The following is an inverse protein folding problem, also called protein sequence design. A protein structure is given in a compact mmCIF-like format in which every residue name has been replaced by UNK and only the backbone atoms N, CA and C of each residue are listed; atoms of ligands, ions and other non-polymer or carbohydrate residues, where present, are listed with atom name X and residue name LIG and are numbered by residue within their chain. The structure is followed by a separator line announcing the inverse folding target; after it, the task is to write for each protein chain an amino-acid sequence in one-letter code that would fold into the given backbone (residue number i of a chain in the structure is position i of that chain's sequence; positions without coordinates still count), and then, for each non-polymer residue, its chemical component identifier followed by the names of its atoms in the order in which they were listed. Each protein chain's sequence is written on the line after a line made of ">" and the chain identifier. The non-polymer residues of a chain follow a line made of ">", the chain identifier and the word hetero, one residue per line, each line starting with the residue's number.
data_IF_851335055819
#
_entry.id   IF_851335055819
#
_cell.length_a   1.000
_cell.length_b   1.000
_cell.length_c   1.000
_cell.angle_alpha   90.00
_cell.angle_beta   90.00
_cell.angle_gamma   90.00
#
_symmetry.space_group_name_H-M   'P 1'
#
loop_
_entity.id
_entity.type
_entity.pdbx_description
1 polymer ?
#
# COMPACT_ATOMS: atom_id res chain seq x y z
N UNK A 1 11.58 -3.69 -28.92
CA UNK A 1 11.80 -2.57 -28.32
C UNK A 1 11.34 -2.61 -26.63
N UNK A 2 10.47 -3.39 -26.08
CA UNK A 2 9.45 -2.93 -25.01
C UNK A 2 9.99 -3.22 -23.50
N UNK A 3 11.44 -4.18 -24.07
CA UNK A 3 11.80 -4.67 -22.64
C UNK A 3 12.81 -4.08 -22.15
N UNK A 4 13.37 -2.67 -22.94
CA UNK A 4 14.34 -2.09 -22.50
C UNK A 4 13.53 -0.51 -21.73
N UNK A 5 12.32 -0.11 -22.13
CA UNK A 5 10.97 1.07 -21.89
C UNK A 5 11.21 0.60 -20.49
N UNK A 6 10.91 -0.69 -20.49
CA UNK A 6 10.45 -1.24 -19.32
C UNK A 6 11.22 -1.34 -17.58
N UNK A 7 12.43 -1.39 -17.99
CA UNK A 7 13.33 -1.18 -16.97
C UNK A 7 13.73 0.33 -16.77
N UNK A 8 13.72 1.02 -17.90
CA UNK A 8 13.93 2.50 -17.65
C UNK A 8 12.76 3.05 -16.55
N UNK A 9 11.70 2.79 -17.22
CA UNK A 9 10.42 3.19 -16.43
C UNK A 9 10.36 2.92 -14.88
N UNK A 10 10.45 1.76 -14.31
CA UNK A 10 11.02 1.27 -12.92
C UNK A 10 11.99 1.47 -12.31
N UNK A 11 13.13 1.71 -13.03
CA UNK A 11 14.32 2.54 -12.58
C UNK A 11 14.29 4.23 -12.55
N UNK A 12 13.45 4.72 -13.33
CA UNK A 12 13.09 5.88 -13.31
C UNK A 12 12.25 6.12 -11.37
N UNK A 13 10.93 5.85 -11.58
CA UNK A 13 10.30 5.42 -10.17
C UNK A 13 10.97 5.29 -9.04
N UNK A 14 12.08 4.20 -9.22
CA UNK A 14 12.88 3.70 -8.05
C UNK A 14 13.95 4.92 -8.01
N UNK A 15 14.67 5.58 -8.57
CA UNK A 15 15.24 6.70 -8.21
C UNK A 15 14.87 7.89 -7.68
N UNK A 16 13.41 8.53 -8.36
CA UNK A 16 12.42 8.85 -7.20
C UNK A 16 11.98 8.96 -6.02
N UNK A 17 11.63 7.64 -5.66
CA UNK A 17 11.53 7.14 -4.40
C UNK A 17 12.92 7.40 -3.39
N UNK A 18 13.77 6.99 -4.16
CA UNK A 18 15.18 7.09 -3.16
C UNK A 18 15.53 8.29 -2.68
N UNK A 19 15.08 9.77 -3.88
CA UNK A 19 15.37 11.10 -3.40
C UNK A 19 14.20 11.43 -2.73
N UNK A 20 13.25 10.80 -2.69
CA UNK A 20 12.05 10.62 -1.54
C UNK A 20 12.52 10.18 -0.37
N UNK A 21 12.64 9.63 -0.13
CA UNK A 21 13.05 8.75 1.27
C UNK A 21 14.46 9.54 1.97
N UNK A 22 15.28 9.88 1.08
CA UNK A 22 16.45 10.94 1.70
C UNK A 22 16.55 11.68 2.16
N UNK A 23 14.82 11.84 2.02
CA UNK A 23 14.58 13.41 2.96
C UNK A 23 13.91 13.29 4.34
N UNK A 24 13.61 11.98 5.02
CA UNK A 24 13.17 11.38 5.51
C UNK A 24 14.18 10.87 6.62
N UNK A 25 14.03 11.06 8.02
CA UNK A 25 14.29 10.04 9.02
C UNK A 25 14.28 8.87 9.42
N UNK A 26 15.51 7.86 9.16
CA UNK A 26 14.84 6.11 9.15
C UNK A 26 15.11 6.06 10.36
N UNK A 27 14.99 6.77 11.33
CA UNK A 27 14.52 6.15 12.28
C UNK A 27 12.56 6.31 13.09
N UNK A 28 12.48 7.65 12.29
CA UNK A 28 11.24 8.52 12.63
C UNK A 28 10.22 8.16 11.86
N UNK A 29 8.77 8.33 12.14
CA UNK A 29 7.62 7.92 11.03
C UNK A 29 7.74 6.92 10.82
N UNK A 30 6.62 6.81 9.86
CA UNK A 30 5.94 5.14 9.25
C UNK A 30 7.22 4.81 8.54
N UNK A 31 7.87 5.34 8.13
CA UNK A 31 9.36 5.05 7.06
C UNK A 31 10.22 4.43 7.84
N UNK A 32 10.84 4.87 9.74
CA UNK A 32 11.26 4.68 10.17
C UNK A 32 10.81 2.97 10.86
N UNK A 33 9.56 3.32 11.19
CA UNK A 33 8.86 1.90 11.51
C UNK A 33 8.58 0.29 10.21
N UNK A 34 8.49 1.26 9.57
CA UNK A 34 8.51 -0.17 7.83
C UNK A 34 9.84 -0.08 7.74
N UNK A 35 10.82 -0.03 7.64
CA UNK A 35 12.14 0.02 7.48
C UNK A 35 12.50 -1.30 8.74
N UNK A 36 12.37 -1.30 9.94
CA UNK A 36 12.62 -1.86 10.66
C UNK A 36 11.87 -3.07 10.88
N UNK A 37 10.48 -3.07 10.59
CA UNK A 37 10.05 -3.92 10.46
C UNK A 37 10.25 -5.09 9.19
N UNK A 38 10.50 -4.70 7.52
CA UNK A 38 10.89 -5.14 6.79
C UNK A 38 11.73 -4.55 6.20
N UNK A 39 13.37 -4.47 6.37
CA UNK A 39 14.27 -4.01 5.71
C UNK A 39 14.19 -4.56 4.37
N UNK A 40 14.42 -5.69 3.98
CA UNK A 40 14.45 -6.66 2.76
C UNK A 40 13.44 -5.91 1.83
N UNK A 41 12.23 -5.75 2.06
CA UNK A 41 11.39 -5.36 1.45
C UNK A 41 11.45 -3.82 0.96
N UNK A 42 11.90 -2.70 1.78
CA UNK A 42 12.06 -1.37 1.62
C UNK A 42 13.06 -1.31 0.25
N UNK A 43 14.64 -2.14 0.75
CA UNK A 43 15.86 -2.12 -0.03
C UNK A 43 15.34 -2.30 -1.66
N UNK A 44 14.23 -3.64 -1.59
CA UNK A 44 14.02 -3.90 -2.83
C UNK A 44 13.41 -2.84 -3.70
N UNK A 45 12.22 -2.11 -2.85
CA UNK A 45 11.55 -1.04 -3.66
C UNK A 45 12.79 -0.04 -3.77
N UNK A 46 13.49 0.44 -2.96
CA UNK A 46 14.55 1.33 -3.09
C UNK A 46 15.40 0.89 -4.21
N UNK A 47 15.54 -0.21 -4.55
CA UNK A 47 16.90 -0.93 -5.98
C UNK A 47 16.21 -0.97 -7.11
N UNK A 48 14.61 -1.04 -6.95
CA UNK A 48 13.81 -0.96 -8.13
C UNK A 48 13.22 -2.04 -8.93
N UNK A 49 13.46 -3.34 -7.45
CA UNK A 49 13.41 -5.11 -8.40
C UNK A 49 12.32 -5.11 -7.64
N UNK A 50 11.33 -4.44 -6.98
CA UNK A 50 10.13 -4.31 -6.86
C UNK A 50 9.34 -3.22 -7.09
N UNK A 51 8.10 -3.42 -7.06
CA UNK A 51 7.00 -1.90 -7.09
C UNK A 51 6.53 -1.83 -5.59
N UNK A 52 6.56 -0.83 -4.94
CA UNK A 52 5.85 -1.07 -3.50
C UNK A 52 4.47 -0.51 -3.73
N UNK A 53 3.96 -1.47 -2.96
CA UNK A 53 2.12 -0.61 -3.22
C UNK A 53 2.02 0.53 -2.78
N UNK A 54 0.94 1.09 -3.90
CA UNK A 54 0.41 2.62 -3.57
C UNK A 54 -0.06 2.89 -1.98
N UNK A 55 -0.42 2.21 -0.69
CA UNK A 55 -0.53 2.56 -0.14
C UNK A 55 0.98 2.90 0.87
N UNK A 56 2.18 2.21 0.45
CA UNK A 56 3.11 2.19 0.93
C UNK A 56 3.87 3.49 0.88
N UNK A 57 3.72 4.32 -0.37
CA UNK A 57 3.93 5.25 -0.90
C UNK A 57 3.49 7.08 -0.53
N UNK A 58 1.55 6.42 -0.06
CA UNK A 58 1.00 7.46 0.88
C UNK A 58 1.39 7.60 2.10
N UNK A 59 1.89 6.29 2.99
CA UNK A 59 2.93 6.84 3.86
C UNK A 59 3.43 7.24 4.32
N UNK A 60 4.51 7.18 2.78
CA UNK A 60 5.98 7.76 2.71
C UNK A 60 5.32 9.40 2.67
N UNK A 61 4.50 9.82 1.57
CA UNK A 61 4.10 10.99 1.41
C UNK A 61 3.51 11.39 2.67
N UNK A 62 2.43 10.81 3.75
CA UNK A 62 2.21 11.67 4.58
C UNK A 62 3.73 11.59 6.11
N UNK A 63 4.61 10.94 5.88
CA UNK A 63 5.78 11.49 6.46
C UNK A 63 6.52 12.39 5.98
N UNK A 64 6.52 12.85 4.62
CA UNK A 64 6.95 13.60 4.23
C UNK A 64 6.41 15.02 4.43
N UNK A 65 4.89 15.35 4.60
CA UNK A 65 4.40 16.32 5.30
C UNK A 65 4.04 17.17 6.51
N UNK A 66 4.69 15.33 7.48
CA UNK A 66 5.04 15.92 8.80
C UNK A 66 6.07 16.91 8.74
N UNK A 67 7.28 16.39 7.95
CA UNK A 67 8.47 16.90 8.30
C UNK A 67 8.90 18.31 7.16
N UNK A 68 7.91 18.48 6.12
CA UNK A 68 7.84 19.69 4.94
C UNK A 68 7.08 20.32 4.72
N UNK A 69 5.72 20.04 5.09
CA UNK A 69 5.04 20.60 5.45
C UNK A 69 3.83 19.79 3.68
N UNK A 70 2.55 19.70 4.33
CA UNK A 70 1.37 19.45 3.14
C UNK A 70 1.48 19.79 1.76
N UNK A 71 1.56 21.18 1.22
CA UNK A 71 1.90 21.76 0.14
C UNK A 71 3.19 21.21 -0.68
N UNK A 72 4.47 21.09 0.15
CA UNK A 72 5.45 20.16 -0.48
C UNK A 72 5.35 18.95 -0.67
N UNK A 73 4.70 18.18 0.21
CA UNK A 73 4.05 16.49 -0.37
C UNK A 73 3.00 16.17 -1.20
N UNK A 74 2.71 17.38 -1.68
CA UNK A 74 1.36 17.27 -2.39
C UNK A 74 2.43 17.23 -3.93
N UNK A 75 3.13 18.63 -3.94
CA UNK A 75 3.64 18.40 -5.21
C UNK A 75 4.89 17.50 -5.90
N UNK A 76 5.50 16.37 -4.46
CA UNK A 76 5.81 15.03 -4.58
C UNK A 76 4.99 14.22 -4.89
N UNK A 77 3.27 14.00 -4.72
CA UNK A 77 2.53 13.30 -4.29
C UNK A 77 2.59 13.32 -6.08
N UNK A 78 2.10 14.26 -6.97
CA UNK A 78 1.45 14.10 -8.31
C UNK A 78 2.72 14.04 -9.06
N UNK A 79 3.97 14.11 -9.14
CA UNK A 79 5.36 13.09 -9.81
C UNK A 79 5.00 11.68 -9.02
N UNK A 80 4.49 11.52 -7.75
CA UNK A 80 4.95 10.18 -7.56
C UNK A 80 4.10 8.92 -8.15
N UNK A 81 2.59 9.51 -8.26
CA UNK A 81 1.52 8.97 -8.94
C UNK A 81 1.70 8.56 -10.69
N UNK A 82 2.30 9.68 -11.13
CA UNK A 82 2.74 9.61 -12.55
C UNK A 82 3.79 8.59 -13.11
N UNK A 83 5.02 8.41 -12.23
CA UNK A 83 5.78 7.59 -12.17
C UNK A 83 5.42 6.38 -11.85
N UNK A 84 4.46 6.31 -10.85
CA UNK A 84 3.78 5.05 -9.90
C UNK A 84 3.48 4.33 -11.22
N UNK A 85 2.14 5.47 -11.96
CA UNK A 85 1.30 4.09 -12.57
C UNK A 85 2.30 3.94 -14.59
N UNK A 86 3.41 4.64 -14.80
CA UNK A 86 4.01 4.27 -15.81
C UNK A 86 4.54 3.18 -15.48
N UNK A 87 5.40 2.89 -14.61
CA UNK A 87 5.95 1.72 -13.80
C UNK A 87 5.01 0.91 -13.80
N UNK A 88 4.08 0.86 -13.06
CA UNK A 88 2.78 -0.23 -12.62
C UNK A 88 2.20 -1.01 -14.29
N UNK A 89 1.74 -0.25 -14.94
CA UNK A 89 1.53 -0.28 -16.31
C UNK A 89 3.10 -1.03 -17.54
N UNK A 90 4.11 -0.16 -17.17
CA UNK A 90 4.95 -1.04 -17.65
C UNK A 90 5.50 -2.57 -17.24
N UNK A 91 5.39 -2.32 -16.09
CA UNK A 91 5.09 -4.35 -15.14
C UNK A 91 3.94 -5.00 -15.79
N UNK A 92 2.61 -4.53 -15.79
CA UNK A 92 1.62 -5.09 -15.89
C UNK A 92 1.95 -5.94 -17.31
N UNK A 93 2.77 -5.16 -18.79
CA UNK A 93 2.50 -5.65 -19.97
C UNK A 93 3.36 -6.70 -20.09
N UNK A 94 4.44 -7.13 -19.55
CA UNK A 94 5.36 -7.95 -19.59
C UNK A 94 4.76 -9.06 -19.89
N UNK A 95 5.47 -10.21 -20.69
CA UNK A 95 5.00 -11.58 -20.90
C UNK A 95 4.93 -12.16 -19.61
N UNK A 96 3.30 -12.85 -19.31
CA UNK A 96 2.79 -12.91 -17.82
C UNK A 96 2.44 -12.46 -17.48
N UNK A 97 1.92 -11.02 -17.44
CA UNK A 97 1.90 -9.94 -16.44
C UNK A 97 0.60 -10.07 -16.51
N UNK A 98 -0.02 -10.14 -17.60
CA UNK A 98 -1.84 -10.64 -17.41
C UNK A 98 -2.32 -11.54 -16.59
N UNK A 99 -1.27 -12.85 -16.93
CA UNK A 99 -1.58 -13.74 -15.57
C UNK A 99 -1.68 -13.59 -14.19
N UNK A 100 -0.44 -13.33 -13.98
CA UNK A 100 -0.07 -12.79 -12.73
C UNK A 100 -1.06 -11.64 -12.04
N UNK A 101 -1.44 -11.13 -12.60
CA UNK A 101 -2.69 -10.15 -12.15
C UNK A 101 -3.51 -10.38 -11.69
N UNK A 102 -4.58 -11.52 -12.83
CA UNK A 102 -5.54 -12.50 -12.66
C UNK A 102 -5.21 -13.28 -11.53
N UNK A 103 -4.25 -14.02 -11.37
CA UNK A 103 -4.18 -14.87 -10.03
C UNK A 103 -3.89 -14.34 -9.01
N UNK A 104 -3.18 -12.99 -9.06
CA UNK A 104 -3.28 -12.31 -7.68
C UNK A 104 -4.79 -11.66 -7.23
N UNK A 105 -5.21 -11.31 -8.16
CA UNK A 105 -6.62 -11.23 -8.03
C UNK A 105 -7.18 -11.92 -7.47
N UNK A 106 -7.93 -13.01 -8.01
CA UNK A 106 -7.82 -14.81 -7.11
C UNK A 106 -7.87 -14.27 -6.36
N UNK A 107 -6.67 -14.46 -5.59
CA UNK A 107 -6.18 -14.62 -4.33
C UNK A 107 -7.29 -13.37 -3.09
N UNK A 108 -6.57 -12.04 -3.43
CA UNK A 108 -7.19 -11.41 -2.69
C UNK A 108 -8.66 -11.30 -2.72
N UNK A 109 -9.16 -12.04 -3.96
CA UNK A 109 -10.75 -12.18 -3.61
C UNK A 109 -11.08 -12.89 -2.59
N UNK A 110 -10.46 -14.17 -2.61
CA UNK A 110 -10.11 -14.87 -1.81
C UNK A 110 -10.06 -15.06 -0.14
N UNK A 111 -9.22 -14.00 -0.30
CA UNK A 111 -8.76 -13.54 1.30
C UNK A 111 -9.26 -12.56 1.98
N UNK A 112 -10.63 -11.95 0.87
CA UNK A 112 -11.50 -10.96 0.92
C UNK A 112 -12.83 -11.74 1.95
N UNK A 113 -13.02 -12.68 0.97
CA UNK A 113 -14.44 -13.09 1.42
C UNK A 113 -13.86 -14.04 2.59
N UNK A 114 -12.87 -14.66 2.92
CA UNK A 114 -11.93 -15.47 4.77
C UNK A 114 -12.75 -14.23 5.34
N UNK A 115 -11.91 -13.16 4.90
CA UNK A 115 -11.54 -11.80 6.47
C UNK A 115 -13.70 -11.50 6.59
N UNK A 116 -14.17 -11.26 5.70
CA UNK A 116 -15.87 -11.52 5.68
C UNK A 116 -16.23 -12.39 6.76
N UNK A 117 -15.82 -13.73 6.07
CA UNK A 117 -16.57 -14.61 7.06
C UNK A 117 -16.28 -14.73 8.11
N UNK A 118 -14.62 -14.36 8.34
CA UNK A 118 -14.63 -13.95 10.04
C UNK A 118 -15.11 -12.82 10.39
N UNK A 119 -15.63 -11.81 10.24
CA UNK A 119 -16.44 -11.02 11.00
C UNK A 119 -17.70 -10.96 10.73
N UNK A 120 -18.30 -12.25 10.13
CA UNK A 120 -19.77 -12.51 10.31
C UNK A 120 -19.65 -13.31 11.82
N UNK A 121 -20.56 -12.24 12.95
CA UNK A 121 -20.76 -12.78 13.87
C UNK A 121 -21.65 -13.80 14.19
N UNK A 122 -21.18 -14.69 15.12
CA UNK A 122 -22.13 -16.26 15.99
C UNK A 122 -23.38 -15.30 16.16
N UNK A 123 -24.35 -15.77 15.53
CA UNK A 123 -25.81 -15.75 16.03
C UNK A 123 -26.70 -14.72 15.39
N UNK A 124 -26.71 -14.52 14.40
CA UNK A 124 -28.02 -13.93 13.28
C UNK A 124 -29.09 -14.91 13.19
N UNK A 125 -29.13 -15.94 14.45
CA UNK A 125 -30.64 -16.61 14.31
C UNK A 125 -30.92 -16.79 15.80
N UNK A 126 -31.70 -15.69 16.07
CA UNK A 126 -32.38 -15.95 17.53
C UNK A 126 -31.56 -15.40 18.69
N UNK A 127 -32.33 -13.84 18.49
CA UNK A 127 -31.65 -13.10 19.90
C UNK A 127 -33.24 -13.30 20.12
N UNK A 128 -34.00 -13.36 21.39
CA UNK A 128 -35.36 -13.51 22.53
C UNK A 128 -35.29 -11.99 22.66
N UNK A 129 -36.31 -10.92 21.96
CA UNK A 129 -36.33 -9.70 22.43
C UNK A 129 -36.29 -9.66 24.09
N UNK A 130 -36.98 -10.44 25.31
CA UNK A 130 -36.54 -10.44 26.31
C UNK A 130 -35.01 -10.90 27.30
N UNK A 131 -34.20 -10.57 26.77
CA UNK A 131 -32.24 -10.44 27.39
C UNK A 131 -32.03 -9.13 27.65
N UNK A 132 -32.21 -8.88 29.32
CA UNK A 132 -31.77 -7.24 29.87
C UNK A 132 -30.31 -6.98 29.66
N UNK A 133 -28.94 -8.23 29.34
CA UNK A 133 -27.98 -7.67 28.86
C UNK A 133 -27.51 -7.27 27.95
N UNK A 134 -28.36 -7.32 26.95
CA UNK A 134 -28.57 -6.64 25.51
C UNK A 134 -28.63 -5.12 25.31
N UNK A 135 -29.16 -4.33 26.14
CA UNK A 135 -29.26 -3.23 26.26
C UNK A 135 -28.09 -2.41 26.96
N UNK A 136 -26.90 -3.22 27.30
CA UNK A 136 -25.90 -2.44 28.53
C UNK A 136 -24.93 -1.52 27.47
N UNK A 137 -24.79 -1.78 25.88
CA UNK A 137 -23.80 -1.40 25.26
C UNK A 137 -24.37 -0.18 24.22
N UNK A 138 -25.43 -0.22 24.42
CA UNK A 138 -26.23 1.53 24.04
C UNK A 138 -25.87 2.66 24.33
N UNK A 139 -25.39 2.98 25.82
CA UNK A 139 -25.20 4.31 26.14
C UNK A 139 -23.83 4.16 26.61
N UNK A 140 -22.61 4.64 26.29
CA UNK A 140 -21.55 5.70 26.61
C UNK A 140 -21.30 6.88 25.86
N UNK A 141 -21.20 7.76 26.34
CA UNK A 141 -21.29 8.94 25.58
C UNK A 141 -19.35 9.54 25.26
#
# INVERSE_FOLDING_TARGET
>A
MTVHQHAVDVGTFAQYLREMTARLDPGRGWYGVFTRRDPQGMRSCLDGVEIPPWDVVESLLADLAEVHGAYFAEQVSVRAAALYSASAAAHDRRPGGRQELVHRLELMIREQGRAAERLRPPGAGGVDPADPEALAWAHDD
#
